data_IF_699514436756
#
_entry.id   IF_699514436756
#
_cell.length_a   1.000
_cell.length_b   1.000
_cell.length_c   1.000
_cell.angle_alpha   90.00
_cell.angle_beta   90.00
_cell.angle_gamma   90.00
#
_symmetry.space_group_name_H-M   'P 1'
#
loop_
_entity.id
_entity.type
_entity.pdbx_description
1 polymer ?
#
# COMPACT_ATOMS: atom_id res chain seq x y z
N UNK A 1 -3.45 0.99 0.82
CA UNK A 1 -4.38 2.46 0.27
C UNK A 1 -4.87 2.18 -0.86
N UNK A 2 -5.38 0.87 -1.59
CA UNK A 2 -6.67 1.06 -2.82
C UNK A 2 -7.82 1.76 -1.89
N UNK A 3 -8.46 2.78 -2.99
CA UNK A 3 -9.68 3.65 -2.50
C UNK A 3 -10.00 3.91 -3.74
N UNK A 4 -11.30 4.28 -4.07
CA UNK A 4 -11.77 4.83 -5.20
C UNK A 4 -12.14 6.51 -4.45
N UNK A 5 -11.27 7.13 -5.54
CA UNK A 5 -11.22 8.38 -5.81
C UNK A 5 -10.66 9.14 -7.02
N UNK A 6 -10.57 8.64 -8.09
CA UNK A 6 -9.88 8.97 -9.05
C UNK A 6 -10.81 10.00 -10.12
N UNK A 7 -12.09 10.05 -9.69
CA UNK A 7 -12.98 10.97 -10.07
C UNK A 7 -13.81 11.58 -8.67
N UNK A 8 -13.69 11.28 -7.83
CA UNK A 8 -14.58 11.13 -7.10
C UNK A 8 -13.91 12.18 -6.00
N UNK A 9 -12.81 12.40 -5.34
CA UNK A 9 -11.54 12.94 -4.29
C UNK A 9 -12.04 14.08 -4.36
N UNK A 10 -12.39 14.51 -2.82
CA UNK A 10 -12.34 16.17 -2.80
C UNK A 10 -10.97 17.14 -3.32
N UNK A 11 -11.17 18.00 -3.49
CA UNK A 11 -10.12 19.42 -4.25
C UNK A 11 -8.81 18.82 -2.71
N UNK A 12 -9.30 18.69 -1.66
CA UNK A 12 -8.48 18.66 -0.64
C UNK A 12 -7.61 17.17 -0.26
N UNK A 13 -8.12 16.14 -0.78
CA UNK A 13 -7.99 14.63 -1.04
C UNK A 13 -7.34 14.69 -2.13
N UNK A 14 -7.54 14.95 -3.21
CA UNK A 14 -7.05 15.16 -4.60
C UNK A 14 -5.41 14.64 -4.55
N UNK A 15 -4.66 15.58 -4.09
CA UNK A 15 -2.96 14.27 -4.07
C UNK A 15 -3.50 12.97 -3.92
N UNK A 16 -4.15 12.41 -3.21
CA UNK A 16 -3.96 11.30 -2.62
C UNK A 16 -4.88 10.33 -3.44
N UNK A 17 -5.47 10.70 -4.85
CA UNK A 17 -6.09 10.09 -5.74
C UNK A 17 -5.59 10.40 -7.20
N UNK A 18 -6.53 11.78 -7.57
CA UNK A 18 -5.54 12.30 -8.86
C UNK A 18 -5.42 13.90 -8.30
N UNK A 19 -4.69 14.21 -9.04
CA UNK A 19 -3.96 15.87 -9.16
C UNK A 19 -4.94 16.67 -9.65
N UNK A 20 -5.41 16.02 -10.92
CA UNK A 20 -6.44 17.32 -11.49
C UNK A 20 -7.41 17.65 -10.69
N UNK A 21 -8.30 16.52 -9.64
CA UNK A 21 -9.09 17.24 -8.65
C UNK A 21 -8.81 18.16 -7.88
N UNK A 22 -7.52 19.00 -7.84
CA UNK A 22 -6.72 20.13 -6.63
C UNK A 22 -7.71 21.26 -7.02
N UNK A 23 -7.88 20.99 -8.83
CA UNK A 23 -8.60 22.28 -9.42
C UNK A 23 -10.10 22.18 -9.31
N UNK A 24 -10.94 21.35 -9.01
CA UNK A 24 -12.32 21.65 -8.28
C UNK A 24 -12.66 21.32 -7.09
N UNK A 25 -12.46 22.58 -6.72
CA UNK A 25 -13.13 23.14 -5.33
C UNK A 25 -14.41 23.83 -5.95
N UNK A 26 -14.96 23.99 -5.08
CA UNK A 26 -16.16 25.37 -4.54
C UNK A 26 -16.07 26.88 -4.60
N UNK A 27 -16.96 27.69 -5.49
CA UNK A 27 -16.93 28.82 -5.47
C UNK A 27 -16.34 29.80 -3.90
N UNK A 28 -17.00 29.40 -3.02
CA UNK A 28 -16.35 29.56 -1.93
C UNK A 28 -15.63 29.25 -1.04
N UNK A 29 -14.54 28.45 -1.53
CA UNK A 29 -13.35 28.10 -1.10
C UNK A 29 -12.47 28.76 -1.34
N UNK A 30 -11.47 29.27 0.22
CA UNK A 30 -10.45 30.33 -0.48
C UNK A 30 -9.37 29.53 0.31
N UNK A 31 -10.02 28.86 1.38
CA UNK A 31 -8.83 28.13 1.75
C UNK A 31 -9.08 26.91 2.40
N UNK A 32 -8.35 25.15 2.72
CA UNK A 32 -9.36 24.56 3.01
C UNK A 32 -8.15 23.08 3.68
N UNK A 33 -8.27 22.67 4.82
CA UNK A 33 -7.15 22.07 5.32
C UNK A 33 -7.73 20.64 5.60
N UNK A 34 -7.27 19.11 4.71
CA UNK A 34 -7.43 18.51 5.51
C UNK A 34 -6.71 17.59 6.99
N UNK A 35 -7.34 17.99 7.89
CA UNK A 35 -6.55 17.16 8.93
C UNK A 35 -6.28 15.98 9.09
N UNK A 36 -5.18 16.16 10.10
CA UNK A 36 -4.61 14.50 9.95
C UNK A 36 -5.61 13.53 10.22
N UNK A 37 -5.80 12.51 9.13
CA UNK A 37 -6.64 11.72 9.19
C UNK A 37 -5.96 10.47 9.33
N UNK A 38 -5.87 9.50 9.94
CA UNK A 38 -5.51 8.25 10.57
C UNK A 38 -6.63 7.08 10.07
N UNK A 39 -5.56 5.76 9.38
CA UNK A 39 -6.21 5.04 8.69
C UNK A 39 -5.70 3.61 8.94
N UNK A 40 -6.54 2.15 9.70
CA UNK A 40 -5.68 1.22 9.69
C UNK A 40 -6.33 -0.05 8.39
N UNK A 41 -5.85 -0.72 8.21
CA UNK A 41 -6.24 -1.71 7.08
C UNK A 41 -5.74 -2.83 7.75
N UNK A 42 -6.41 -4.41 7.61
CA UNK A 42 -6.17 -5.75 8.40
C UNK A 42 -6.52 -6.44 7.22
N UNK A 43 -5.63 -7.11 6.63
CA UNK A 43 -6.46 -8.32 5.38
C UNK A 43 -5.63 -9.47 5.45
N UNK A 44 -6.18 -10.78 6.49
CA UNK A 44 -5.98 -11.81 6.51
C UNK A 44 -7.03 -13.07 5.78
N UNK A 45 -7.58 -12.75 4.34
CA UNK A 45 -8.41 -13.36 3.82
C UNK A 45 -8.01 -14.86 4.04
N UNK A 46 -6.97 -15.46 3.89
CA UNK A 46 -6.67 -17.18 4.26
C UNK A 46 -6.29 -17.31 5.98
N UNK A 47 -6.93 -16.69 6.83
CA UNK A 47 -6.59 -16.93 7.90
C UNK A 47 -4.82 -17.44 8.65
N UNK A 48 -4.16 -16.79 7.88
CA UNK A 48 -2.41 -17.19 8.09
C UNK A 48 -2.49 -17.42 9.86
N UNK A 49 -3.11 -16.61 10.45
CA UNK A 49 -2.88 -16.72 11.84
C UNK A 49 -3.30 -17.43 12.71
N UNK A 50 -4.45 -18.16 12.47
CA UNK A 50 -4.91 -19.67 12.81
C UNK A 50 -4.43 -20.68 12.04
N UNK A 51 -3.89 -20.67 11.09
CA UNK A 51 -3.38 -21.37 10.44
C UNK A 51 -1.63 -21.52 10.98
N UNK A 52 -1.32 -20.63 11.52
CA UNK A 52 0.01 -20.96 12.17
C UNK A 52 0.02 -21.17 13.86
N UNK A 53 -1.01 -21.02 14.30
CA UNK A 53 -1.57 -21.46 15.95
C UNK A 53 -1.69 -22.97 15.23
N UNK A 54 -2.70 -23.46 14.74
CA UNK A 54 -3.17 -24.78 14.28
C UNK A 54 -1.76 -25.74 13.61
N UNK A 55 -0.80 -25.36 13.28
CA UNK A 55 0.24 -25.87 12.74
C UNK A 55 1.37 -25.90 13.88
N UNK A 56 1.52 -25.02 14.91
CA UNK A 56 1.78 -25.03 16.17
C UNK A 56 1.68 -25.92 16.85
N UNK A 57 0.56 -25.56 17.24
CA UNK A 57 -0.62 -26.82 18.22
C UNK A 57 -0.38 -28.18 18.00
N UNK A 58 -0.28 -28.78 16.55
CA UNK A 58 -0.57 -29.78 16.03
C UNK A 58 0.98 -30.72 16.32
N UNK A 59 2.14 -29.37 16.03
CA UNK A 59 3.74 -30.33 16.46
C UNK A 59 3.79 -30.32 17.56
N UNK A 60 3.31 -29.64 18.52
CA UNK A 60 3.48 -29.27 20.28
C UNK A 60 2.97 -30.84 20.71
N UNK A 61 1.93 -30.99 20.40
CA UNK A 61 1.22 -32.26 20.63
C UNK A 61 1.96 -33.60 19.72
N UNK A 62 2.57 -33.38 18.83
CA UNK A 62 3.21 -34.80 18.23
C UNK A 62 2.47 -35.46 17.43
N UNK A 63 1.35 -34.52 16.86
CA UNK A 63 0.22 -35.71 16.01
C UNK A 63 1.22 -35.61 14.54
N UNK A 64 1.97 -36.37 13.85
CA UNK A 64 2.21 -36.37 12.36
C UNK A 64 1.05 -35.30 11.36
N UNK A 65 -0.26 -36.83 11.42
CA UNK A 65 -1.13 -36.62 10.51
C UNK A 65 -1.67 -34.58 10.57
N UNK A 66 -2.11 -34.57 11.80
CA UNK A 66 -2.46 -33.13 11.75
C UNK A 66 -1.47 -32.16 11.72
N UNK A 67 -0.65 -32.44 11.82
CA UNK A 67 0.57 -31.45 11.73
C UNK A 67 0.58 -31.23 10.05
N UNK A 68 1.08 -32.43 9.60
CA UNK A 68 0.81 -32.30 7.68
C UNK A 68 -0.47 -31.38 7.01
N UNK A 69 -1.36 -31.54 7.37
CA UNK A 69 -2.28 -31.05 7.42
C UNK A 69 -2.57 -29.34 7.33
N UNK A 70 -2.00 -28.67 8.53
CA UNK A 70 -1.68 -27.69 8.76
C UNK A 70 -0.77 -26.95 8.20
N UNK A 71 0.01 -27.70 8.35
CA UNK A 71 1.39 -27.30 7.08
C UNK A 71 0.99 -26.51 5.79
N UNK A 72 -0.15 -28.16 5.23
CA UNK A 72 -0.51 -27.83 4.17
C UNK A 72 -1.31 -26.48 3.61
N UNK A 73 -2.39 -26.51 4.71
CA UNK A 73 -3.58 -25.38 5.12
C UNK A 73 -2.45 -24.00 5.01
N UNK A 74 -1.54 -24.47 5.62
CA UNK A 74 -0.51 -23.18 5.85
C UNK A 74 -0.07 -22.32 4.68
N UNK A 75 -0.08 -23.03 3.60
CA UNK A 75 0.87 -22.54 2.30
C UNK A 75 0.50 -22.01 1.33
N UNK A 76 0.59 -20.94 1.04
CA UNK A 76 0.44 -20.17 0.27
C UNK A 76 -0.51 -18.91 0.86
N UNK A 77 -0.82 -18.76 2.49
CA UNK A 77 -1.48 -18.43 3.31
C UNK A 77 -1.05 -16.63 3.05
N UNK A 78 -1.30 -15.15 3.73
CA UNK A 78 -1.23 -14.38 3.80
C UNK A 78 -1.40 -13.55 4.50
N UNK A 79 -1.02 -12.46 5.28
CA UNK A 79 -1.58 -11.74 6.63
C UNK A 79 -1.15 -10.65 6.23
N UNK A 80 -2.03 -9.20 5.76
CA UNK A 80 -1.30 -7.70 5.79
C UNK A 80 -1.97 -6.99 6.31
N UNK A 81 -1.26 -6.26 6.92
CA UNK A 81 -1.82 -5.03 7.77
C UNK A 81 -0.93 -3.50 7.63
N UNK A 82 -1.71 -2.92 7.44
CA UNK A 82 -1.58 -1.17 6.51
C UNK A 82 -1.75 -0.12 8.16
N UNK A 83 -1.03 0.94 7.88
CA UNK A 83 -1.56 1.90 9.09
C UNK A 83 -0.89 3.00 8.27
N UNK A 84 -1.29 4.07 8.12
CA UNK A 84 -1.00 5.29 8.00
C UNK A 84 -2.47 6.62 7.88
N UNK A 85 -1.56 7.84 7.54
CA UNK A 85 -1.94 8.68 7.87
C UNK A 85 -1.99 9.98 6.57
N UNK A 86 -2.91 10.46 6.50
CA UNK A 86 -1.97 12.08 5.80
C UNK A 86 -2.71 13.71 6.22
N UNK A 87 -2.40 14.69 5.62
CA UNK A 87 -2.36 15.98 5.92
C UNK A 87 -2.41 16.88 4.34
N UNK A 88 -3.20 17.15 4.37
CA UNK A 88 -3.22 18.45 2.92
C UNK A 88 -3.87 19.91 3.04
N UNK A 89 -3.13 21.04 2.59
CA UNK A 89 -3.64 22.15 2.64
C UNK A 89 -3.65 22.88 1.29
N UNK A 90 -4.67 23.15 1.04
CA UNK A 90 -5.35 23.45 -0.09
C UNK A 90 -5.63 24.96 -0.22
N UNK A 91 -5.01 25.84 -1.34
CA UNK A 91 -4.96 26.73 -2.05
C UNK A 91 -5.83 26.71 -3.11
N UNK A 92 -7.39 27.01 -3.19
CA UNK A 92 -7.94 27.33 -4.46
C UNK A 92 -7.27 28.44 -5.08
N UNK A 93 -7.06 28.41 -6.63
CA UNK A 93 -6.92 29.84 -7.21
C UNK A 93 -7.36 29.20 -9.07
N UNK A 94 -8.12 30.79 -9.57
CA UNK A 94 -8.50 30.69 -10.88
C UNK A 94 -7.67 30.27 -12.00
N UNK A 95 -6.73 30.68 -11.62
CA UNK A 95 -4.90 30.03 -12.58
C UNK A 95 -4.36 29.01 -12.53
N UNK A 96 -4.42 28.50 -11.16
CA UNK A 96 -3.37 27.65 -11.09
C UNK A 96 -3.65 27.14 -9.50
N UNK A 97 -4.69 26.39 -9.12
CA UNK A 97 -5.09 25.35 -8.05
C UNK A 97 -4.04 24.66 -6.91
N UNK A 98 -3.45 24.84 -6.05
CA UNK A 98 -2.47 23.92 -5.60
C UNK A 98 -3.09 23.39 -4.31
N UNK A 99 -1.96 22.09 -3.63
CA UNK A 99 -2.17 21.47 -2.27
C UNK A 99 -1.12 21.38 -2.17
N UNK A 100 -0.54 21.39 -0.64
CA UNK A 100 0.92 21.27 -0.36
C UNK A 100 0.35 19.65 0.90
N UNK A 101 0.94 18.85 0.35
CA UNK A 101 0.35 17.31 1.58
C UNK A 101 1.41 16.81 1.65
N UNK A 102 1.26 16.05 2.82
CA UNK A 102 1.69 14.88 3.53
C UNK A 102 1.23 13.53 3.62
N UNK A 103 1.75 12.30 3.50
CA UNK A 103 1.26 11.10 4.29
C UNK A 103 2.37 10.24 4.14
N UNK A 104 2.09 9.97 5.40
CA UNK A 104 3.34 8.59 5.53
C UNK A 104 2.09 7.36 6.04
N UNK A 105 2.71 5.96 5.75
CA UNK A 105 2.28 4.88 5.96
C UNK A 105 3.10 3.77 6.13
N UNK A 106 2.43 2.49 7.03
CA UNK A 106 3.39 1.33 6.52
C UNK A 106 2.78 0.31 6.46
N UNK A 107 2.97 -0.41 5.59
CA UNK A 107 2.90 -1.59 4.57
C UNK A 107 2.88 -2.92 5.37
N UNK A 108 2.94 -4.01 6.27
CA UNK A 108 3.07 -5.33 6.84
C UNK A 108 2.65 -6.34 5.98
N UNK A 109 3.42 -7.33 5.59
CA UNK A 109 3.17 -8.44 5.08
C UNK A 109 3.95 -9.92 5.73
N UNK A 110 2.88 -10.77 5.88
CA UNK A 110 3.69 -12.08 6.81
C UNK A 110 3.37 -12.91 5.74
N UNK A 111 4.05 -14.12 5.37
CA UNK A 111 4.38 -14.70 4.45
C UNK A 111 4.89 -16.07 5.38
N UNK A 112 4.19 -17.49 5.37
CA UNK A 112 4.95 -18.43 5.38
C UNK A 112 5.92 -19.31 4.81
N UNK A 113 6.75 -19.34 5.20
CA UNK A 113 7.72 -20.62 4.52
C UNK A 113 7.97 -21.53 5.23
N UNK A 114 7.49 -22.89 4.70
CA UNK A 114 7.11 -24.29 5.06
C UNK A 114 8.37 -25.06 4.79
N UNK A 115 9.03 -25.36 5.84
CA UNK A 115 10.28 -26.63 5.70
C UNK A 115 9.67 -27.82 4.86
N UNK A 116 10.87 -28.47 3.60
CA UNK A 116 10.87 -29.36 3.03
C UNK A 116 12.08 -30.27 3.27
N UNK A 117 12.26 -30.09 4.66
CA UNK A 117 13.71 -30.51 4.37
C UNK A 117 13.95 -31.99 5.54
N UNK A 118 12.60 -32.53 5.88
CA UNK A 118 12.11 -33.70 6.81
C UNK A 118 11.50 -34.27 6.51
N UNK A 119 10.83 -35.99 6.30
CA UNK A 119 10.52 -36.47 6.13
C UNK A 119 8.84 -36.43 7.21
N UNK A 120 9.47 -36.07 8.25
CA UNK A 120 8.38 -36.45 9.57
C UNK A 120 8.29 -34.87 9.21
N UNK A 121 6.61 -34.30 9.75
CA UNK A 121 5.73 -33.09 9.63
C UNK A 121 5.79 -32.88 10.66
N UNK A 122 6.34 -32.97 12.03
CA UNK A 122 6.19 -32.36 13.04
C UNK A 122 8.33 -31.82 13.41
N UNK A 123 9.11 -32.94 12.48
CA UNK A 123 10.47 -31.96 12.41
C UNK A 123 9.97 -30.75 11.51
N UNK A 124 9.18 -30.83 10.21
CA UNK A 124 9.03 -29.92 9.43
C UNK A 124 8.28 -28.33 9.91
N UNK A 125 7.25 -28.89 10.83
CA UNK A 125 7.01 -27.49 11.58
C UNK A 125 7.73 -26.60 12.44
N UNK A 126 8.60 -27.64 13.29
CA UNK A 126 10.19 -26.78 14.10
C UNK A 126 10.52 -26.26 13.24
N UNK A 127 10.69 -26.46 11.45
CA UNK A 127 11.97 -25.45 10.45
C UNK A 127 10.91 -24.72 9.83
N UNK A 128 9.77 -24.58 10.06
CA UNK A 128 8.76 -23.97 9.38
C UNK A 128 9.28 -22.36 10.05
N UNK A 129 9.12 -21.22 9.10
CA UNK A 129 9.34 -19.80 9.50
C UNK A 129 7.67 -18.91 9.02
N UNK A 130 7.77 -17.85 9.72
CA UNK A 130 6.85 -17.17 9.42
C UNK A 130 8.07 -15.87 8.83
N UNK A 131 8.09 -15.26 7.54
CA UNK A 131 8.67 -14.04 7.24
C UNK A 131 7.80 -12.67 7.17
N UNK A 132 8.42 -11.67 7.50
CA UNK A 132 7.70 -10.55 7.86
C UNK A 132 8.37 -9.54 6.94
N UNK A 133 7.70 -9.00 6.41
CA UNK A 133 8.59 -7.38 5.80
C UNK A 133 7.61 -6.39 5.83
N UNK A 134 8.36 -5.66 6.17
CA UNK A 134 7.38 -4.20 6.51
C UNK A 134 8.33 -2.96 6.25
N UNK A 135 7.27 -1.92 5.23
CA UNK A 135 7.60 -0.98 4.30
C UNK A 135 7.21 0.64 4.80
N UNK A 136 7.93 1.15 5.12
CA UNK A 136 7.59 2.77 6.03
C UNK A 136 7.92 3.81 4.58
N UNK A 137 6.62 4.05 4.41
CA UNK A 137 6.90 5.19 3.32
C UNK A 137 6.38 7.05 3.65
N UNK A 138 7.27 7.69 3.54
CA UNK A 138 6.65 9.09 3.95
C UNK A 138 6.91 9.68 2.58
N UNK A 139 5.85 11.05 1.90
CA UNK A 139 6.24 11.41 1.11
C UNK A 139 5.31 13.13 1.60
N UNK A 140 6.25 13.51 0.89
CA UNK A 140 5.85 15.42 0.93
C UNK A 140 6.04 15.95 -0.62
N UNK A 141 4.65 16.53 -0.57
CA UNK A 141 5.08 17.37 -1.99
C UNK A 141 4.13 18.31 -2.53
N UNK A 142 3.95 18.95 -3.51
CA UNK A 142 2.48 19.77 -3.96
C UNK A 142 2.18 19.32 -5.01
N UNK A 143 0.78 19.34 -4.86
CA UNK A 143 -0.12 19.56 -6.07
C UNK A 143 -0.54 20.52 -6.99
N UNK A 144 -0.20 20.26 -8.17
CA UNK A 144 -0.93 22.05 -8.94
C UNK A 144 -1.80 21.22 -10.22
N UNK A 145 -3.04 22.17 -10.59
CA UNK A 145 -3.61 21.79 -11.43
C UNK A 145 -4.19 22.67 -11.71
N UNK A 146 -4.71 22.62 -13.41
CA UNK A 146 -5.55 23.64 -13.88
C UNK A 146 -6.97 22.83 -14.62
N UNK A 147 -7.37 24.21 -14.45
CA UNK A 147 -8.83 23.81 -14.49
C UNK A 147 -9.15 24.51 -16.54
N UNK A 148 -9.90 23.83 -17.22
CA UNK A 148 -10.01 24.57 -18.57
C UNK A 148 -11.37 24.28 -18.94
N UNK A 149 -12.12 25.04 -19.79
CA UNK A 149 -13.16 24.76 -20.73
C UNK A 149 -12.98 24.83 -22.41
N UNK A 150 -13.20 23.51 -22.54
CA UNK A 150 -12.84 23.17 -24.46
C UNK A 150 -14.26 22.82 -24.85
N UNK A 151 -14.82 23.29 -25.84
CA UNK A 151 -15.97 23.13 -26.64
C UNK A 151 -17.14 22.49 -25.80
N UNK A 152 -17.20 23.19 -24.79
CA UNK A 152 -18.67 23.30 -24.13
C UNK A 152 -18.53 22.26 -23.17
N UNK A 153 -17.14 21.40 -23.30
CA UNK A 153 -16.56 20.08 -22.15
C UNK A 153 -15.59 20.90 -21.01
N UNK A 154 -15.83 20.35 -20.07
CA UNK A 154 -14.76 20.69 -18.73
C UNK A 154 -13.67 19.32 -18.56
N UNK A 155 -12.53 20.07 -18.07
CA UNK A 155 -11.23 19.66 -18.40
C UNK A 155 -10.61 19.99 -17.21
N UNK A 156 -9.57 19.62 -16.41
CA UNK A 156 -8.66 19.77 -15.66
C UNK A 156 -7.39 18.70 -15.36
N UNK A 157 -6.37 19.15 -15.66
CA UNK A 157 -4.96 18.41 -15.68
C UNK A 157 -4.34 19.12 -14.17
N UNK A 158 -3.40 17.81 -13.58
CA UNK A 158 -2.73 18.31 -12.60
C UNK A 158 -1.53 17.50 -12.14
N UNK A 159 -0.51 17.65 -11.65
CA UNK A 159 1.13 17.52 -11.57
C UNK A 159 1.12 17.04 -10.14
N UNK A 160 1.92 16.58 -9.48
CA UNK A 160 1.84 16.12 -8.11
C UNK A 160 3.99 16.02 -8.11
N UNK A 161 4.64 16.79 -8.14
CA UNK A 161 6.00 16.38 -8.14
C UNK A 161 5.81 16.04 -6.55
N UNK A 162 6.71 14.75 -5.93
CA UNK A 162 6.76 14.48 -4.17
C UNK A 162 8.09 13.83 -4.04
N UNK A 163 8.69 14.54 -2.40
CA UNK A 163 9.48 13.79 -2.20
C UNK A 163 9.01 12.26 -1.47
N UNK A 164 10.01 11.26 -1.62
CA UNK A 164 9.54 9.91 -0.68
C UNK A 164 10.30 9.94 0.05
N UNK A 165 10.18 9.34 1.48
CA UNK A 165 11.64 8.58 1.89
C UNK A 165 10.89 7.31 2.28
N UNK A 166 11.62 6.35 2.23
CA UNK A 166 11.33 5.05 2.03
C UNK A 166 12.18 3.95 3.67
N UNK A 167 11.93 3.15 4.07
CA UNK A 167 12.18 2.24 5.34
C UNK A 167 11.96 0.89 4.74
N UNK A 168 12.96 0.31 5.08
CA UNK A 168 12.53 -1.07 4.65
C UNK A 168 12.62 -1.85 6.27
N UNK A 169 12.00 -3.04 6.73
CA UNK A 169 12.36 -3.58 7.50
C UNK A 169 12.23 -4.91 7.50
N UNK A 170 12.88 -6.21 7.85
CA UNK A 170 12.65 -7.59 7.45
C UNK A 170 13.00 -8.49 8.34
N UNK A 171 12.09 -9.41 8.69
CA UNK A 171 12.08 -10.57 9.96
C UNK A 171 11.65 -11.70 9.73
N UNK A 172 12.34 -12.94 10.38
CA UNK A 172 12.25 -13.90 10.15
C UNK A 172 12.03 -14.43 11.61
N UNK A 173 10.99 -15.10 11.85
CA UNK A 173 10.15 -15.66 13.11
C UNK A 173 10.21 -17.24 12.92
N UNK A 174 10.06 -18.32 14.10
CA UNK A 174 9.80 -19.75 14.15
C UNK A 174 8.42 -19.50 14.10
N UNK A 175 7.93 -20.56 13.92
CA UNK A 175 6.05 -20.85 14.83
C UNK A 175 5.77 -20.04 15.98
N UNK A 176 7.05 -20.80 17.07
CA UNK A 176 6.88 -20.38 18.34
C UNK A 176 6.81 -18.99 18.29
N UNK A 177 7.65 -17.84 17.87
CA UNK A 177 7.95 -16.96 18.04
C UNK A 177 7.50 -15.81 17.55
N UNK A 178 6.36 -16.12 16.92
CA UNK A 178 5.69 -14.83 15.95
C UNK A 178 4.87 -13.69 17.08
N UNK A 179 5.75 -13.19 16.47
CA UNK A 179 5.00 -11.50 17.07
C UNK A 179 5.00 -10.63 16.81
N UNK A 180 4.39 -9.53 16.32
CA UNK A 180 3.93 -8.21 15.59
C UNK A 180 4.67 -7.23 15.99
N UNK A 181 5.24 -7.08 17.30
CA UNK A 181 5.79 -5.95 18.22
C UNK A 181 7.33 -5.50 18.26
N UNK A 182 8.00 -6.72 17.59
CA UNK A 182 9.35 -6.67 17.63
C UNK A 182 9.55 -5.88 16.28
N UNK A 183 9.53 -4.89 15.90
CA UNK A 183 10.57 -4.44 14.69
C UNK A 183 10.25 -3.09 14.83
N UNK A 184 12.04 -3.13 15.31
CA UNK A 184 12.43 -1.64 15.48
C UNK A 184 14.83 -1.83 15.87
N UNK A 185 15.07 -2.28 14.60
CA UNK A 185 16.52 -1.89 14.73
C UNK A 185 17.38 -1.80 13.58
N UNK A 186 17.77 -0.87 13.08
CA UNK A 186 18.77 -0.84 11.70
C UNK A 186 17.42 -0.78 10.58
N UNK A 187 17.70 1.00 9.77
CA UNK A 187 16.65 1.50 9.02
C UNK A 187 17.71 2.08 8.03
N UNK A 188 17.75 1.54 6.75
CA UNK A 188 18.55 2.14 5.81
C UNK A 188 17.70 2.87 5.07
N UNK A 189 17.30 4.32 5.59
CA UNK A 189 16.70 5.41 4.86
C UNK A 189 16.81 6.11 3.41
N UNK A 190 16.10 5.77 2.47
CA UNK A 190 16.24 5.90 1.41
C UNK A 190 15.41 7.55 0.60
N UNK A 191 15.54 8.42 0.38
CA UNK A 191 15.21 9.21 -0.40
C UNK A 191 15.14 9.63 -1.76
N UNK A 192 14.29 9.45 -2.30
CA UNK A 192 13.86 9.66 -3.62
C UNK A 192 13.01 11.00 -4.26
N UNK A 193 12.82 11.64 -5.70
CA UNK A 193 12.00 12.40 -5.95
C UNK A 193 11.02 10.98 -6.84
N UNK A 194 9.86 11.81 -6.93
CA UNK A 194 8.35 11.14 -7.74
C UNK A 194 7.56 12.22 -7.84
N UNK A 195 6.74 11.61 -9.26
CA UNK A 195 6.09 12.77 -9.66
C UNK A 195 4.21 11.79 -9.79
N UNK A 196 3.51 12.64 -9.66
CA UNK A 196 2.05 12.16 -10.18
C UNK A 196 1.71 12.88 -10.91
N UNK A 197 0.94 12.18 -11.88
CA UNK A 197 -0.12 13.48 -12.74
C UNK A 197 -1.50 13.15 -13.43
N UNK A 198 -2.76 13.59 -13.44
CA UNK A 198 -4.07 13.17 -13.72
C UNK A 198 -4.39 14.02 -14.57
N UNK A 199 -5.62 13.74 -14.85
CA UNK A 199 -6.56 14.44 -16.13
C UNK A 199 -7.88 13.78 -15.49
N UNK A 200 -8.70 15.14 -15.85
CA UNK A 200 -10.37 14.74 -15.23
C UNK A 200 -11.16 15.17 -16.59
N UNK A 201 -11.85 15.31 -17.18
CA UNK A 201 -12.97 15.70 -17.89
C UNK A 201 -14.69 15.75 -17.44
N UNK A 202 -15.54 16.44 -17.17
CA UNK A 202 -16.96 16.06 -16.91
C UNK A 202 -17.83 16.96 -17.87
N UNK A 203 -19.06 16.26 -17.48
CA UNK A 203 -20.09 17.42 -18.32
C UNK A 203 -21.58 16.92 -17.88
N UNK A 204 -22.22 18.10 -16.74
CA UNK A 204 -23.02 17.99 -15.97
C UNK A 204 -22.55 16.90 -14.97
N UNK A 205 -23.37 16.07 -14.08
CA UNK A 205 -22.96 15.38 -13.42
C UNK A 205 -21.62 14.01 -13.62
N UNK A 206 -21.44 13.77 -14.79
CA UNK A 206 -21.11 12.68 -15.41
C UNK A 206 -19.03 13.05 -15.56
N UNK A 207 -18.53 12.18 -14.58
CA UNK A 207 -16.79 12.89 -14.47
C UNK A 207 -16.41 11.16 -15.45
N UNK A 208 -14.95 11.02 -15.96
CA UNK A 208 -14.02 10.35 -16.45
C UNK A 208 -12.78 11.09 -15.98
N UNK A 209 -11.86 10.32 -15.85
CA UNK A 209 -10.79 10.81 -15.22
C UNK A 209 -9.34 9.65 -15.15
N UNK A 210 -8.43 9.69 -15.38
CA UNK A 210 -7.29 8.89 -14.98
C UNK A 210 -6.37 9.58 -14.16
N UNK A 211 -5.48 8.54 -13.42
CA UNK A 211 -4.23 9.25 -12.50
C UNK A 211 -3.23 8.55 -12.62
N UNK A 212 -2.20 9.00 -12.97
CA UNK A 212 -0.69 8.24 -12.89
C UNK A 212 0.19 8.28 -11.91
N UNK A 213 0.03 7.73 -10.60
CA UNK A 213 1.27 7.71 -9.71
C UNK A 213 2.01 7.31 -9.80
N UNK A 214 3.53 7.47 -8.55
CA UNK A 214 4.56 6.94 -9.03
C UNK A 214 5.50 6.76 -10.17
N UNK A 215 5.39 7.65 -11.30
CA UNK A 215 5.74 7.44 -12.35
C UNK A 215 7.16 7.06 -12.37
N UNK A 216 8.05 7.24 -11.30
CA UNK A 216 9.75 7.17 -11.71
C UNK A 216 9.45 5.66 -10.63
N UNK A 217 9.81 4.52 -11.50
CA UNK A 217 10.02 3.35 -10.80
C UNK A 217 11.24 3.51 -10.25
N UNK A 218 11.01 2.72 -9.30
CA UNK A 218 12.18 2.59 -7.89
C UNK A 218 12.14 0.89 -7.66
N UNK A 219 13.86 0.25 -7.34
CA UNK A 219 13.65 -0.79 -6.55
C UNK A 219 14.47 -0.50 -5.36
N UNK A 220 14.47 -1.03 -4.17
CA UNK A 220 14.82 -1.05 -3.24
C UNK A 220 14.92 -2.61 -2.35
N UNK A 221 16.18 -2.92 -2.25
CA UNK A 221 16.57 -3.89 -1.73
C UNK A 221 16.50 -3.79 0.00
N UNK A 222 16.05 -4.63 0.70
CA UNK A 222 15.94 -4.64 2.16
C UNK A 222 17.25 -5.37 2.57
N UNK A 223 17.70 -5.38 3.75
CA UNK A 223 18.18 -5.96 3.91
C UNK A 223 18.15 -7.59 3.94
N UNK A 224 19.16 -8.21 3.47
CA UNK A 224 18.79 -10.09 3.30
C UNK A 224 20.02 -10.52 4.22
N UNK A 225 20.03 -12.12 4.80
CA UNK A 225 20.70 -12.33 5.77
C UNK A 225 20.00 -14.08 5.55
N UNK A 226 20.80 -14.62 6.30
CA UNK A 226 20.73 -16.28 6.86
C UNK A 226 20.27 -16.06 8.59
N UNK A 227 19.17 -16.51 8.62
CA UNK A 227 18.71 -16.82 10.36
C UNK A 227 18.45 -18.34 10.46
N UNK A 228 19.01 -18.90 11.61
CA UNK A 228 18.63 -20.51 11.76
C UNK A 228 17.17 -20.41 12.45
N UNK A 229 16.36 -21.62 12.25
CA UNK A 229 15.22 -22.11 12.20
C UNK A 229 15.10 -22.90 12.73
N UNK A 230 14.69 -23.68 13.41
CA UNK A 230 14.71 -25.04 14.09
C UNK A 230 16.52 -25.68 13.51
N UNK A 231 16.50 -26.35 12.57
CA UNK A 231 17.69 -27.23 12.09
C UNK A 231 18.33 -26.84 10.78
N UNK A 232 17.08 -25.52 10.12
CA UNK A 232 17.16 -25.20 9.15
C UNK A 232 17.67 -23.75 9.27
N UNK A 233 18.53 -23.45 7.94
CA UNK A 233 19.10 -21.98 7.68
C UNK A 233 18.16 -21.45 6.50
N UNK A 234 17.28 -20.65 7.05
CA UNK A 234 16.24 -19.48 6.27
C UNK A 234 16.69 -18.47 5.60
N UNK A 235 16.90 -18.06 4.43
CA UNK A 235 17.76 -17.03 3.81
C UNK A 235 15.90 -15.78 4.22
N UNK A 236 16.37 -14.54 4.08
CA UNK A 236 15.30 -13.88 4.33
C UNK A 236 16.50 -12.10 3.19
N UNK A 237 15.44 -11.75 2.59
CA UNK A 237 15.61 -10.31 1.46
C UNK A 237 14.42 -10.62 1.05
N UNK A 238 13.99 -9.62 0.92
CA UNK A 238 13.52 -8.94 -0.04
C UNK A 238 13.24 -7.79 -0.86
N UNK A 239 12.83 -7.40 -2.33
CA UNK A 239 12.92 -6.35 -3.39
C UNK A 239 11.87 -5.52 -2.71
N UNK A 240 11.68 -4.49 -2.33
CA UNK A 240 10.31 -3.47 -2.67
C UNK A 240 10.58 -3.16 -4.05
N UNK A 241 9.62 -3.24 -4.53
CA UNK A 241 9.50 -2.64 -6.13
C UNK A 241 8.14 -1.34 -5.82
N UNK A 242 8.44 0.16 -5.81
CA UNK A 242 7.74 1.15 -6.30
C UNK A 242 7.86 1.86 -7.28
N UNK A 243 6.45 0.95 -8.21
CA UNK A 243 6.28 0.78 -9.41
C UNK A 243 5.14 1.91 -10.22
N UNK A 244 5.05 2.70 -11.49
CA UNK A 244 4.35 3.50 -11.56
C UNK A 244 3.04 2.92 -11.68
N UNK A 245 1.85 3.11 -10.91
CA UNK A 245 0.14 3.09 -10.83
C UNK A 245 -0.86 3.44 -11.79
N UNK A 246 -1.48 3.43 -12.80
CA UNK A 246 -2.12 4.18 -13.78
C UNK A 246 -3.90 3.67 -12.89
N UNK A 247 -4.34 4.48 -13.05
CA UNK A 247 -6.02 4.02 -12.28
C UNK A 247 -6.93 4.63 -13.90
N UNK A 248 -7.65 4.36 -14.21
CA UNK A 248 -8.85 4.80 -14.91
C UNK A 248 -10.35 4.49 -13.81
N UNK A 249 -10.58 5.77 -13.87
CA UNK A 249 -12.31 6.48 -12.99
C UNK A 249 -13.45 6.83 -13.71
N UNK A 250 -14.63 6.63 -13.36
CA UNK A 250 -15.54 6.78 -14.22
C UNK A 250 -16.77 6.57 -12.75
N UNK A 251 -17.71 8.22 -13.00
CA UNK A 251 -18.38 8.55 -11.81
C UNK A 251 -19.66 9.83 -11.96
N UNK A 252 -20.36 9.39 -11.34
CA UNK A 252 -21.62 10.27 -11.09
C UNK A 252 -21.67 10.98 -10.01
N UNK A 253 -21.21 12.29 -10.07
CA UNK A 253 -21.49 13.00 -8.87
C UNK A 253 -22.37 13.92 -9.02
N UNK A 254 -23.81 14.35 -8.25
CA UNK A 254 -24.68 15.26 -8.13
C UNK A 254 -24.49 15.86 -6.78
N UNK A 255 -25.31 16.84 -6.44
CA UNK A 255 -25.15 17.56 -5.22
C UNK A 255 -25.06 16.48 -3.98
N UNK A 256 -26.13 15.77 -4.19
CA UNK A 256 -26.54 14.62 -2.32
C UNK A 256 -25.78 13.41 -2.66
N UNK A 257 -25.24 12.66 -3.65
CA UNK A 257 -24.99 11.37 -4.19
C UNK A 257 -23.88 11.57 -4.88
N UNK A 258 -22.87 11.25 -4.63
CA UNK A 258 -21.64 10.49 -5.39
C UNK A 258 -21.47 8.95 -5.52
N UNK A 259 -21.23 8.41 -6.86
CA UNK A 259 -21.12 6.91 -7.40
C UNK A 259 -19.44 7.04 -7.76
N UNK A 260 -18.46 6.18 -7.73
CA UNK A 260 -17.03 6.28 -8.49
C UNK A 260 -17.01 4.98 -8.85
N UNK A 261 -16.39 4.07 -9.62
CA UNK A 261 -15.90 2.97 -9.84
C UNK A 261 -14.72 3.33 -10.69
N UNK A 262 -13.69 2.34 -9.97
CA UNK A 262 -12.23 2.92 -10.36
C UNK A 262 -11.22 1.72 -11.18
N UNK A 263 -10.61 1.65 -11.77
CA UNK A 263 -9.64 0.57 -12.26
C UNK A 263 -8.26 0.42 -12.56
N UNK A 264 -7.78 -0.09 -11.55
CA UNK A 264 -6.03 -0.09 -11.93
C UNK A 264 -5.71 -0.79 -13.38
N UNK A 265 -5.21 -0.21 -14.09
CA UNK A 265 -4.36 -0.51 -15.91
C UNK A 265 -3.33 -1.22 -15.13
N UNK A 266 -2.09 -1.79 -13.99
CA UNK A 266 -1.76 -2.40 -14.31
C UNK A 266 -1.65 -3.29 -12.45
N UNK A 267 -1.24 -4.41 -12.76
CA UNK A 267 -1.28 -5.13 -11.01
C UNK A 267 0.40 -4.43 -10.73
N UNK A 268 -0.05 -4.56 -9.18
CA UNK A 268 1.21 -4.36 -8.50
C UNK A 268 1.52 -5.47 -7.26
N UNK A 269 2.65 -5.82 -8.09
CA UNK A 269 3.62 -7.05 -6.43
C UNK A 269 4.57 -5.80 -6.20
N UNK A 270 4.41 -5.54 -5.04
CA UNK A 270 4.95 -4.72 -4.44
C UNK A 270 6.51 -5.26 -3.47
N UNK A 271 6.69 -6.73 -3.73
CA UNK A 271 7.41 -7.41 -2.68
C UNK A 271 7.41 -8.34 -3.47
N UNK A 272 8.71 -8.84 -3.40
CA UNK A 272 9.49 -9.77 -4.58
C UNK A 272 10.08 -10.63 -3.38
N UNK A 273 9.85 -11.42 -3.17
CA UNK A 273 11.04 -12.95 -2.68
C UNK A 273 12.37 -12.66 -3.26
N UNK A 274 13.42 -12.22 -2.93
CA UNK A 274 14.54 -12.88 -3.44
C UNK A 274 15.06 -14.16 -3.62
#
# INVERSE_FOLDING_TARGET
>A
MGGTGVVSASYLTAPFYNPALTAIYRRNDDAGMLVPSLGISYDDQDNLLDKVDDAFSAAERGDPLATQAALQALSGTQAKVDFGGAVAFGIPNRYIAANVFGKAYVENVATPDIASDSSDPVTQAQNTAVKTASVAVTEIGISLAKYQTLFGQHFSFGISPKLQRIYTYTSVNSLQDFKFDNIREDSTGDTAFNLDAGALWFHGPFRAGISAKNLFSRNIDTKSGVVRVGSRDVEFGYQYQLEPLYTVGAGFVADYFQLSIDYDLNKREKIHTV
#
